data_IF_739013364684
#
_entry.id   IF_739013364684
#
_cell.length_a   1.000
_cell.length_b   1.000
_cell.length_c   1.000
_cell.angle_alpha   90.00
_cell.angle_beta   90.00
_cell.angle_gamma   90.00
#
_symmetry.space_group_name_H-M   'P 1'
#
loop_
_entity.id
_entity.type
_entity.pdbx_description
1 polymer ?
#
# COMPACT_ATOMS: atom_id res chain seq x y z
N UNK A 1 18.27 -31.76 0.26
CA UNK A 1 17.09 -31.01 0.33
C UNK A 1 15.85 -32.29 -0.76
N UNK A 2 14.84 -31.97 -0.22
CA UNK A 2 13.65 -33.30 -0.23
C UNK A 2 13.29 -32.62 -1.42
N UNK A 3 13.62 -33.21 -2.78
CA UNK A 3 12.34 -33.11 -4.33
C UNK A 3 11.34 -32.56 -4.04
N UNK A 4 10.66 -32.93 -2.74
CA UNK A 4 8.99 -32.97 -3.02
C UNK A 4 9.34 -31.08 -1.96
N UNK A 5 10.16 -30.56 -1.46
CA UNK A 5 9.91 -29.56 -0.77
C UNK A 5 10.45 -28.37 -1.78
N UNK A 6 11.31 -28.48 -3.16
CA UNK A 6 11.33 -28.00 -4.37
C UNK A 6 10.43 -27.56 -4.80
N UNK A 7 9.42 -28.68 -5.14
CA UNK A 7 7.66 -28.70 -5.69
C UNK A 7 6.98 -27.97 -5.14
N UNK A 8 6.96 -27.82 -3.70
CA UNK A 8 5.94 -26.84 -2.75
C UNK A 8 6.46 -25.34 -3.15
N UNK A 9 8.15 -25.41 -3.21
CA UNK A 9 8.13 -24.23 -3.28
C UNK A 9 8.04 -23.30 -4.34
N UNK A 10 8.50 -24.24 -5.43
CA UNK A 10 8.12 -23.30 -7.20
C UNK A 10 6.70 -23.30 -7.31
N UNK A 11 5.60 -24.56 -6.41
CA UNK A 11 4.36 -23.85 -6.73
C UNK A 11 3.81 -22.37 -5.94
N UNK A 12 4.58 -22.36 -4.75
CA UNK A 12 4.55 -20.85 -3.85
C UNK A 12 5.00 -19.97 -4.96
N UNK A 13 6.10 -20.10 -5.41
CA UNK A 13 6.57 -19.32 -6.26
C UNK A 13 5.80 -18.92 -7.63
N UNK A 14 5.03 -19.42 -8.11
CA UNK A 14 4.02 -19.65 -9.06
C UNK A 14 3.01 -18.78 -8.72
N UNK A 15 2.61 -18.65 -7.64
CA UNK A 15 1.33 -18.29 -6.67
C UNK A 15 1.97 -16.78 -6.67
N UNK A 16 3.27 -16.74 -6.43
CA UNK A 16 3.60 -15.44 -6.04
C UNK A 16 3.91 -14.40 -7.07
N UNK A 17 4.14 -15.29 -8.28
CA UNK A 17 4.38 -14.74 -9.76
C UNK A 17 3.02 -14.05 -9.56
N UNK A 18 1.70 -14.63 -9.63
CA UNK A 18 0.41 -14.38 -9.99
C UNK A 18 0.02 -13.04 -9.18
N UNK A 19 0.11 -12.89 -7.61
CA UNK A 19 0.06 -11.94 -7.17
C UNK A 19 0.84 -10.58 -7.59
N UNK A 20 2.10 -10.42 -8.20
CA UNK A 20 2.96 -9.57 -8.72
C UNK A 20 2.95 -8.84 -9.56
N UNK A 21 1.03 -9.60 -10.11
CA UNK A 21 0.70 -8.88 -12.22
C UNK A 21 -0.62 -8.01 -11.01
N UNK A 22 -0.66 -8.22 -10.03
CA UNK A 22 -1.89 -7.45 -9.64
C UNK A 22 -1.38 -6.55 -7.99
N UNK A 23 -0.58 -6.93 -7.77
CA UNK A 23 0.33 -5.88 -6.97
C UNK A 23 2.03 -5.97 -6.91
N UNK A 24 2.40 -4.49 -7.55
CA UNK A 24 3.13 -4.14 -7.93
C UNK A 24 4.32 -4.38 -6.95
N UNK A 25 4.04 -3.82 -5.46
CA UNK A 25 4.86 -4.23 -4.08
C UNK A 25 4.99 -6.19 -4.06
N UNK A 26 4.41 -7.14 -4.49
CA UNK A 26 4.86 -8.15 -4.52
C UNK A 26 6.01 -8.50 -5.09
N UNK A 27 6.56 -7.89 -6.42
CA UNK A 27 7.95 -7.98 -7.10
C UNK A 27 8.83 -8.71 -6.85
N UNK A 28 9.11 -7.51 -5.55
CA UNK A 28 10.38 -7.60 -5.24
C UNK A 28 10.57 -8.70 -4.44
N UNK A 29 9.30 -9.58 -3.91
CA UNK A 29 9.52 -10.95 -3.33
C UNK A 29 9.73 -12.02 -4.47
N UNK A 30 9.03 -11.86 -5.44
CA UNK A 30 9.56 -13.02 -6.59
C UNK A 30 11.28 -12.72 -6.78
N UNK A 31 11.50 -11.87 -7.19
CA UNK A 31 13.08 -12.01 -7.17
C UNK A 31 13.72 -12.63 -6.50
N UNK A 32 13.65 -12.47 -4.90
CA UNK A 32 14.31 -13.01 -3.76
C UNK A 32 13.94 -14.41 -3.55
N UNK A 33 12.60 -15.31 -3.88
CA UNK A 33 12.15 -16.15 -4.07
C UNK A 33 12.74 -17.45 -5.55
N UNK A 34 12.80 -16.38 -6.55
CA UNK A 34 13.30 -17.21 -7.77
C UNK A 34 14.93 -17.40 -7.26
N UNK A 35 16.15 -16.58 -6.53
CA UNK A 35 17.57 -16.95 -6.11
C UNK A 35 17.51 -17.94 -5.16
N UNK A 36 16.20 -18.02 -3.96
CA UNK A 36 16.27 -18.83 -3.38
C UNK A 36 15.97 -20.26 -4.17
N UNK A 37 14.72 -20.53 -5.23
CA UNK A 37 14.83 -21.77 -5.65
C UNK A 37 15.88 -22.33 -6.56
N UNK A 38 16.95 -21.41 -7.19
CA UNK A 38 18.00 -21.65 -7.60
C UNK A 38 19.12 -22.02 -7.17
N UNK A 39 19.14 -21.30 -5.36
CA UNK A 39 19.70 -21.77 -4.82
C UNK A 39 20.01 -23.68 -4.17
N UNK A 40 18.45 -23.93 -4.03
CA UNK A 40 18.31 -25.31 -3.23
C UNK A 40 18.25 -26.01 -4.92
N UNK A 41 17.96 -25.57 -5.53
CA UNK A 41 18.62 -26.62 -7.09
C UNK A 41 19.85 -26.81 -7.66
N UNK A 42 20.99 -26.15 -6.61
CA UNK A 42 22.06 -26.19 -6.95
C UNK A 42 22.25 -25.03 -8.39
N UNK A 43 21.45 -24.54 -8.65
CA UNK A 43 21.68 -23.73 -10.30
C UNK A 43 23.31 -23.02 -10.04
N UNK A 44 23.31 -22.52 -11.48
CA UNK A 44 24.28 -21.48 -11.81
C UNK A 44 24.75 -20.17 -10.90
N UNK A 45 25.96 -19.86 -9.87
CA UNK A 45 25.70 -18.73 -9.47
C UNK A 45 25.40 -17.55 -9.96
N UNK A 46 26.07 -17.28 -11.03
CA UNK A 46 26.05 -15.84 -11.96
C UNK A 46 24.64 -15.01 -11.97
N UNK A 47 23.72 -15.93 -12.09
CA UNK A 47 22.10 -15.74 -12.84
C UNK A 47 21.61 -15.67 -11.02
N UNK A 48 21.90 -15.95 -9.92
CA UNK A 48 21.23 -16.23 -8.56
C UNK A 48 21.92 -14.85 -8.10
N UNK A 49 22.75 -14.70 -8.28
CA UNK A 49 23.59 -13.24 -7.91
C UNK A 49 23.07 -11.57 -8.37
N UNK A 50 22.87 -11.64 -9.82
CA UNK A 50 21.52 -10.89 -10.13
C UNK A 50 20.65 -10.79 -9.68
N UNK A 51 19.98 -11.99 -9.45
CA UNK A 51 18.72 -11.83 -8.57
C UNK A 51 18.53 -10.70 -7.26
N UNK A 52 19.72 -11.74 -6.50
CA UNK A 52 20.30 -11.23 -5.67
C UNK A 52 20.09 -9.80 -4.85
N UNK A 53 21.26 -9.08 -6.21
CA UNK A 53 21.51 -7.74 -6.42
C UNK A 53 20.18 -6.88 -6.51
N UNK A 54 18.87 -7.09 -7.46
CA UNK A 54 17.83 -6.83 -7.49
C UNK A 54 17.25 -6.52 -6.54
N UNK A 55 16.97 -7.93 -5.51
CA UNK A 55 16.32 -7.55 -4.26
C UNK A 55 16.30 -6.70 -3.17
N UNK A 56 18.02 -6.54 -2.92
CA UNK A 56 18.48 -5.61 -2.21
C UNK A 56 18.59 -4.41 -2.97
N UNK A 57 19.00 -3.94 -3.71
CA UNK A 57 18.69 -2.68 -4.51
C UNK A 57 17.60 -2.29 -4.08
N UNK A 58 16.41 -2.92 -4.54
CA UNK A 58 14.58 -2.81 -4.06
C UNK A 58 14.76 -2.64 -2.88
N UNK A 59 15.01 -3.52 -2.08
CA UNK A 59 14.61 -3.16 -0.70
C UNK A 59 15.39 -2.03 0.19
N UNK A 60 16.68 -1.22 -0.32
CA UNK A 60 17.26 0.20 -0.52
C UNK A 60 16.50 1.41 -0.99
N UNK A 61 15.86 1.33 -2.13
CA UNK A 61 15.21 1.85 -2.17
C UNK A 61 13.63 2.35 -1.18
N UNK A 62 13.36 1.25 -0.94
CA UNK A 62 11.64 1.11 -0.20
C UNK A 62 12.53 2.31 1.37
N UNK A 63 13.52 1.68 1.28
CA UNK A 63 13.77 2.33 3.09
C UNK A 63 14.94 3.00 2.76
N UNK A 64 15.37 4.39 1.24
CA UNK A 64 15.95 5.41 1.62
C UNK A 64 15.14 6.75 1.69
N UNK A 65 15.25 7.38 2.68
CA UNK A 65 14.70 8.82 2.78
C UNK A 65 14.62 9.58 1.14
N UNK A 66 13.59 9.88 0.95
CA UNK A 66 12.90 10.29 -0.53
C UNK A 66 14.08 11.35 -1.28
N UNK A 67 14.92 11.26 -1.72
CA UNK A 67 15.81 12.72 -2.42
C UNK A 67 15.86 12.17 -3.60
N UNK A 68 15.18 13.51 -4.44
CA UNK A 68 14.82 12.94 -5.44
C UNK A 68 16.14 12.63 -6.73
N UNK A 69 15.70 11.35 -7.98
CA UNK A 69 16.15 11.60 -9.28
C UNK A 69 15.34 11.37 -9.96
N UNK A 70 15.26 12.22 -10.92
CA UNK A 70 14.13 11.89 -12.20
C UNK A 70 14.57 11.05 -13.14
N UNK A 71 13.85 9.81 -13.83
CA UNK A 71 14.16 9.59 -14.61
C UNK A 71 12.94 7.95 -14.55
N UNK A 72 12.22 8.35 -15.56
CA UNK A 72 11.14 7.09 -16.51
C UNK A 72 10.17 6.13 -15.61
N UNK A 73 9.02 6.62 -15.55
CA UNK A 73 7.57 5.64 -15.91
C UNK A 73 7.92 4.12 -14.65
N UNK A 74 8.04 4.46 -13.54
CA UNK A 74 7.71 3.54 -12.63
C UNK A 74 6.66 4.32 -11.98
N UNK A 75 5.53 3.61 -11.72
CA UNK A 75 4.12 4.48 -10.67
C UNK A 75 4.60 4.26 -9.54
N UNK A 76 5.06 5.45 -8.88
CA UNK A 76 5.38 6.64 -8.33
C UNK A 76 5.05 5.98 -6.84
N UNK A 77 5.33 4.68 -5.96
CA UNK A 77 4.92 4.60 -4.94
C UNK A 77 5.10 5.26 -4.13
N UNK A 78 4.36 6.50 -3.94
CA UNK A 78 4.07 7.66 -3.55
C UNK A 78 3.95 7.19 -2.00
N UNK A 79 4.66 7.06 -0.55
CA UNK A 79 3.69 6.97 0.14
C UNK A 79 3.23 7.92 1.02
N UNK A 80 3.47 9.21 0.61
CA UNK A 80 2.67 9.96 1.10
C UNK A 80 0.88 10.32 0.44
N UNK A 81 0.66 9.38 -0.68
CA UNK A 81 -0.48 8.95 -1.81
C UNK A 81 -0.82 7.70 -0.62
N UNK A 82 0.17 6.59 -0.31
CA UNK A 82 -0.36 5.80 0.45
C UNK A 82 -1.21 5.94 1.97
N UNK A 83 -0.08 7.59 2.48
CA UNK A 83 -0.57 8.00 4.15
C UNK A 83 -2.11 8.52 3.53
N UNK A 84 -2.00 9.09 2.63
CA UNK A 84 -3.10 9.95 2.52
C UNK A 84 -4.38 9.44 2.52
N UNK A 85 -4.70 7.95 1.58
CA UNK A 85 -5.52 6.79 0.99
C UNK A 85 -5.72 6.45 2.32
N UNK A 86 -4.87 6.18 3.60
CA UNK A 86 -4.73 5.46 5.16
C UNK A 86 -5.86 5.99 6.06
N UNK A 87 -5.16 7.48 5.56
CA UNK A 87 -6.57 8.73 6.90
C UNK A 87 -7.63 8.60 6.00
N UNK A 88 -7.51 8.89 4.59
CA UNK A 88 -9.03 8.75 4.46
C UNK A 88 -10.13 7.55 4.50
N UNK A 89 -9.39 6.12 4.50
CA UNK A 89 -10.22 5.33 5.32
C UNK A 89 -10.51 4.86 6.16
N UNK A 90 -9.54 5.72 6.93
CA UNK A 90 -9.54 5.48 8.51
C UNK A 90 -10.94 5.82 9.39
N UNK A 91 -10.71 7.80 8.78
CA UNK A 91 -11.43 8.70 8.81
C UNK A 91 -13.56 8.20 8.25
N UNK A 92 -13.63 6.97 7.75
CA UNK A 92 -15.17 6.35 6.77
C UNK A 92 -15.42 5.45 7.63
N UNK A 93 -14.02 4.11 7.44
CA UNK A 93 -14.61 3.02 7.82
C UNK A 93 -14.27 2.86 9.15
N UNK A 94 -13.35 3.22 10.07
CA UNK A 94 -13.24 2.33 10.95
C UNK A 94 -14.08 2.49 12.17
N UNK A 95 -14.34 1.94 13.02
CA UNK A 95 -15.69 2.22 14.26
C UNK A 95 -15.00 3.37 14.90
N UNK A 96 -16.19 3.96 16.04
CA UNK A 96 -15.96 5.10 16.68
C UNK A 96 -15.08 5.25 18.07
N UNK A 97 -15.08 3.57 18.42
CA UNK A 97 -14.16 3.18 19.74
C UNK A 97 -12.82 3.40 19.59
N UNK A 98 -12.59 3.65 17.85
CA UNK A 98 -10.96 3.45 17.92
C UNK A 98 -10.40 4.68 17.27
N UNK A 99 -11.51 5.50 16.17
CA UNK A 99 -10.84 6.92 16.07
C UNK A 99 -11.17 8.24 16.55
N UNK A 100 -11.67 7.72 17.91
CA UNK A 100 -12.24 8.98 18.59
C UNK A 100 -14.05 9.45 18.00
N UNK A 101 -13.61 10.40 18.46
CA UNK A 101 -15.96 11.14 18.01
C UNK A 101 -15.72 11.53 16.61
N UNK A 102 -16.75 11.71 15.81
CA UNK A 102 -17.28 12.29 14.21
C UNK A 102 -16.17 14.01 14.14
N UNK A 103 -16.20 14.60 14.80
CA UNK A 103 -15.04 15.75 15.11
C UNK A 103 -13.42 15.23 14.30
N UNK A 104 -13.36 14.18 15.03
CA UNK A 104 -11.56 13.53 14.80
C UNK A 104 -11.77 12.84 13.42
N UNK A 105 -12.92 12.31 12.92
CA UNK A 105 -12.91 11.13 12.02
C UNK A 105 -13.19 12.39 10.57
N UNK A 106 -13.72 13.61 11.13
CA UNK A 106 -13.42 14.39 10.22
C UNK A 106 -12.05 15.37 9.55
N UNK A 107 -11.51 15.17 10.85
CA UNK A 107 -10.05 15.98 10.68
C UNK A 107 -8.58 14.91 10.00
N UNK A 108 -8.99 13.37 10.28
CA UNK A 108 -8.20 12.60 9.52
C UNK A 108 -8.80 12.84 8.11
N UNK A 109 -9.83 13.34 7.37
CA UNK A 109 -10.14 13.40 6.14
C UNK A 109 -10.39 14.22 5.73
N UNK A 110 -10.27 15.56 6.03
CA UNK A 110 -9.62 17.11 6.25
C UNK A 110 -7.88 16.37 5.40
N UNK A 111 -7.35 15.63 6.45
CA UNK A 111 -5.92 16.25 6.42
C UNK A 111 -5.57 15.38 5.01
N UNK A 112 -5.89 14.04 5.14
CA UNK A 112 -5.95 13.20 4.18
C UNK A 112 -6.51 14.19 2.46
N UNK A 113 -7.07 15.21 2.28
CA UNK A 113 -7.27 15.93 1.60
C UNK A 113 -6.73 17.68 1.60
N UNK A 114 -5.59 17.45 2.01
CA UNK A 114 -4.53 18.38 2.23
C UNK A 114 -3.45 18.03 1.39
N UNK A 115 -3.06 16.44 1.77
CA UNK A 115 -1.95 15.74 1.04
C UNK A 115 -2.38 15.58 -0.12
N UNK A 116 -3.25 15.13 -0.31
CA UNK A 116 -4.16 15.13 -1.93
C UNK A 116 -3.51 16.36 -2.87
N UNK A 117 -4.19 17.54 -2.14
CA UNK A 117 -4.03 18.50 -3.00
C UNK A 117 -2.30 19.03 -2.87
N UNK A 118 -1.73 18.46 -2.14
CA UNK A 118 -0.17 18.89 -2.28
C UNK A 118 0.14 17.87 -3.19
N UNK A 119 -0.27 16.46 -3.53
CA UNK A 119 -0.14 15.70 -4.49
C UNK A 119 -0.41 15.89 -5.86
N UNK A 120 -1.37 16.89 -6.04
CA UNK A 120 -1.94 17.54 -6.82
C UNK A 120 -3.24 16.54 -7.30
N UNK A 121 -3.40 15.64 -6.87
CA UNK A 121 -4.30 14.50 -7.04
C UNK A 121 -6.03 15.15 -6.84
N UNK A 122 -6.59 15.87 -7.87
CA UNK A 122 -7.95 16.41 -7.81
C UNK A 122 -9.40 15.32 -7.60
N UNK A 123 -8.98 14.38 -8.12
CA UNK A 123 -9.67 13.32 -8.12
C UNK A 123 -10.36 12.60 -6.24
N UNK A 124 -9.24 12.73 -5.80
CA UNK A 124 -9.18 11.96 -4.41
C UNK A 124 -9.48 13.75 -3.09
N UNK A 125 -8.94 14.76 -3.70
CA UNK A 125 -9.78 16.06 -2.97
C UNK A 125 -10.97 15.87 -3.01
N UNK A 126 -11.68 15.57 -4.54
CA UNK A 126 -12.82 15.63 -4.50
C UNK A 126 -13.57 14.38 -3.55
N UNK A 127 -13.41 13.16 -3.62
CA UNK A 127 -13.39 12.13 -2.76
C UNK A 127 -13.42 12.42 -1.28
N UNK A 128 -12.55 13.14 -0.90
CA UNK A 128 -12.27 13.70 0.57
C UNK A 128 -13.83 14.66 0.67
N UNK A 129 -13.88 15.65 0.12
CA UNK A 129 -14.66 16.46 0.06
C UNK A 129 -16.26 15.85 0.18
N UNK A 130 -16.49 15.04 -0.87
CA UNK A 130 -17.85 14.15 -0.50
C UNK A 130 -18.12 13.37 0.55
N UNK A 131 -16.94 12.62 0.87
CA UNK A 131 -17.23 12.08 2.42
C UNK A 131 -17.27 12.51 3.72
N UNK A 132 -16.56 14.34 3.83
CA UNK A 132 -17.20 15.27 4.58
C UNK A 132 -18.69 15.28 4.80
N UNK A 133 -19.27 15.75 3.19
CA UNK A 133 -20.57 15.99 3.27
C UNK A 133 -21.97 14.69 3.47
N UNK A 134 -20.94 13.50 3.66
CA UNK A 134 -21.83 12.32 3.94
C UNK A 134 -21.78 12.41 5.62
N UNK A 135 -20.59 12.95 5.84
CA UNK A 135 -20.75 13.00 7.35
C UNK A 135 -21.30 13.93 8.08
N UNK A 136 -21.03 14.91 7.13
CA UNK A 136 -21.99 16.08 8.35
C UNK A 136 -23.82 15.44 7.88
N UNK A 137 -24.43 15.47 7.08
CA UNK A 137 -25.45 14.98 6.99
C UNK A 137 -25.93 13.95 7.66
N UNK A 138 -25.28 13.07 8.23
CA UNK A 138 -25.53 11.86 8.94
C UNK A 138 -25.32 12.43 10.67
N UNK A 139 -24.51 13.51 10.96
CA UNK A 139 -25.15 14.55 12.14
C UNK A 139 -26.52 14.99 12.37
N UNK A 140 -26.68 15.41 11.42
CA UNK A 140 -28.03 15.92 10.96
C UNK A 140 -29.26 15.14 11.20
N UNK A 141 -28.99 13.73 11.10
CA UNK A 141 -30.23 12.54 11.54
C UNK A 141 -30.12 12.21 13.36
N UNK A 142 -29.16 13.16 13.94
CA UNK A 142 -29.28 12.50 15.15
C UNK A 142 -30.01 14.08 16.25
N UNK A 143 -31.15 14.32 15.36
CA UNK A 143 -31.89 15.14 16.65
C UNK A 143 -32.51 14.31 17.51
N UNK A 144 -32.40 15.02 19.10
CA UNK A 144 -33.00 14.62 20.27
C UNK A 144 -34.32 14.46 19.78
N UNK A 145 -35.20 13.00 20.40
CA UNK A 145 -36.58 13.05 20.62
C UNK A 145 -36.34 13.70 22.26
N UNK A 146 -36.56 14.89 22.14
CA UNK A 146 -37.26 15.57 23.21
C UNK A 146 -38.95 15.60 23.66
N UNK A 147 -39.60 15.23 24.94
CA UNK A 147 -40.65 15.17 24.86
C UNK A 147 -41.73 14.07 24.06
N UNK A 148 -42.57 13.85 25.41
CA UNK A 148 -43.18 13.37 26.02
C UNK A 148 -42.92 12.62 27.51
#
# INVERSE_FOLDING_TARGET
>A
ISLLWLIAFQQDLSCLRKLSHITRAALPKVFLHEATARIMAGASPGRTQQLLDRSIRHRSKVNEPLVDKDGADEVEECPEREKAAALLMAGRHLPSGITGGTSERMNLIKEAGKMYEALGDKKSVQMCRKALLDMDENKNSEVPIAGF
#
